data_IF_380070030633
#
_entry.id   IF_380070030633
#
_cell.length_a   1.000
_cell.length_b   1.000
_cell.length_c   1.000
_cell.angle_alpha   90.00
_cell.angle_beta   90.00
_cell.angle_gamma   90.00
#
_symmetry.space_group_name_H-M   'P 1'
#
loop_
_entity.id
_entity.type
_entity.pdbx_description
1 polymer ?
#
# COMPACT_ATOMS: atom_id res chain seq x y z
N UNK A 1 -18.11 -13.88 -11.06
CA UNK A 1 -18.25 -14.22 -9.82
C UNK A 1 -17.71 -15.91 -9.26
N UNK A 2 -17.46 -16.38 -10.20
CA UNK A 2 -16.38 -17.70 -9.86
C UNK A 2 -14.88 -17.71 -10.15
N UNK A 3 -14.32 -16.36 -10.44
CA UNK A 3 -12.84 -16.75 -10.15
C UNK A 3 -12.73 -15.99 -9.28
N UNK A 4 -13.66 -15.35 -8.59
CA UNK A 4 -13.29 -14.86 -6.96
C UNK A 4 -13.74 -15.77 -6.11
N UNK A 5 -14.96 -16.92 -6.25
CA UNK A 5 -15.13 -17.81 -5.10
C UNK A 5 -14.11 -18.97 -5.16
N UNK A 6 -13.96 -19.16 -6.68
CA UNK A 6 -12.26 -20.23 -6.31
C UNK A 6 -11.35 -19.74 -5.78
N UNK A 7 -10.53 -18.15 -5.69
CA UNK A 7 -9.58 -17.90 -4.83
C UNK A 7 -10.26 -18.23 -3.53
N UNK A 8 -9.18 -18.70 -2.38
CA UNK A 8 -8.99 -18.97 -1.15
C UNK A 8 -9.09 -17.52 -0.15
N UNK A 9 -9.97 -17.36 0.67
CA UNK A 9 -10.20 -15.64 1.29
C UNK A 9 -9.15 -15.40 2.00
N UNK A 10 -8.32 -16.15 2.47
CA UNK A 10 -6.59 -16.28 3.15
C UNK A 10 -5.63 -15.66 2.15
N UNK A 11 -5.96 -16.70 0.42
CA UNK A 11 -4.99 -16.19 -0.52
C UNK A 11 -5.39 -14.49 -0.57
N UNK A 12 -6.66 -14.07 -0.87
CA UNK A 12 -7.37 -13.17 -1.30
C UNK A 12 -6.56 -11.76 -0.09
N UNK A 13 -6.86 -12.01 0.79
CA UNK A 13 -6.11 -11.00 2.03
C UNK A 13 -5.18 -10.65 2.72
N UNK A 14 -4.07 -11.93 2.04
CA UNK A 14 -3.08 -11.98 2.66
C UNK A 14 -1.66 -11.76 1.48
N UNK A 15 -2.13 -12.26 -0.01
CA UNK A 15 -1.38 -11.78 -1.13
C UNK A 15 -2.06 -10.91 -1.71
N UNK A 16 -3.01 -10.70 -2.40
CA UNK A 16 -3.89 -10.14 -3.85
C UNK A 16 -4.22 -8.85 -2.94
N UNK A 17 -4.92 -8.63 -2.28
CA UNK A 17 -5.14 -7.60 -1.43
C UNK A 17 -4.00 -6.57 -1.09
N UNK A 18 -3.50 -7.41 -0.23
CA UNK A 18 -1.67 -6.42 0.59
C UNK A 18 -1.32 -5.85 -0.55
N UNK A 19 -0.94 -6.49 -1.98
CA UNK A 19 0.18 -6.17 -2.89
C UNK A 19 -0.58 -5.51 -3.87
N UNK A 20 -1.57 -5.23 -3.81
CA UNK A 20 -2.93 -3.89 -4.97
C UNK A 20 -2.50 -2.94 -3.87
N UNK A 21 -3.20 -2.79 -2.74
CA UNK A 21 -3.42 -1.22 -1.92
C UNK A 21 -2.38 -0.96 -1.42
N UNK A 22 -0.93 -2.00 -1.00
CA UNK A 22 0.27 -1.18 -0.58
C UNK A 22 0.91 -0.64 -2.18
N UNK A 23 0.59 -1.76 -3.37
CA UNK A 23 1.75 -0.71 -3.89
C UNK A 23 1.33 0.12 -5.02
N UNK A 24 -0.72 0.20 -4.92
CA UNK A 24 -0.88 1.82 -5.25
C UNK A 24 -0.46 2.79 -4.79
N UNK A 25 -0.35 2.65 -3.09
CA UNK A 25 -0.38 3.89 -1.85
C UNK A 25 1.13 3.98 -2.16
N UNK A 26 1.84 2.98 -2.13
CA UNK A 26 3.30 3.41 -2.66
C UNK A 26 3.59 4.07 -3.43
N UNK A 27 3.47 3.58 -4.64
CA UNK A 27 3.59 4.39 -6.59
C UNK A 27 2.27 5.93 -6.35
N UNK A 28 1.09 6.14 -5.59
CA UNK A 28 0.72 7.23 -5.04
C UNK A 28 2.31 8.48 -4.51
N UNK A 29 2.02 7.75 -4.01
CA UNK A 29 3.72 8.58 -2.52
C UNK A 29 4.46 8.78 -3.53
N UNK A 30 5.24 8.21 -4.66
CA UNK A 30 6.40 8.20 -5.56
C UNK A 30 6.10 9.43 -6.63
N UNK A 31 5.10 9.69 -6.81
CA UNK A 31 4.24 10.63 -7.98
C UNK A 31 4.25 12.02 -7.56
N UNK A 32 3.48 11.85 -6.13
CA UNK A 32 3.36 12.76 -4.84
C UNK A 32 4.41 13.62 -4.04
N UNK A 33 5.58 13.42 -4.34
CA UNK A 33 6.71 13.12 -3.98
C UNK A 33 6.50 13.25 -2.18
N UNK A 34 5.42 12.78 -1.48
CA UNK A 34 4.99 12.80 -0.21
C UNK A 34 5.25 11.36 0.28
N UNK A 35 5.98 10.91 1.24
CA UNK A 35 6.10 9.50 2.22
C UNK A 35 4.65 9.64 2.93
N UNK A 36 4.34 10.44 3.36
CA UNK A 36 2.68 9.74 4.00
C UNK A 36 1.60 10.02 3.60
N UNK A 37 1.46 10.13 1.77
CA UNK A 37 0.78 9.77 1.35
C UNK A 37 0.33 8.24 0.82
N UNK A 38 1.85 7.23 1.17
CA UNK A 38 1.03 5.67 0.76
C UNK A 38 0.62 5.22 2.17
N UNK A 39 0.87 5.43 3.19
CA UNK A 39 -0.48 5.19 4.10
C UNK A 39 -2.01 5.50 4.24
N UNK A 40 -1.95 7.01 3.76
CA UNK A 40 -3.39 6.98 3.82
C UNK A 40 -4.11 7.10 2.08
N UNK A 41 -3.55 6.64 1.20
CA UNK A 41 -3.99 6.27 0.03
C UNK A 41 -4.27 4.11 0.45
N UNK A 42 -3.61 3.77 0.88
CA UNK A 42 -3.42 2.22 1.51
C UNK A 42 -4.67 2.22 2.53
N UNK A 43 -4.94 3.01 3.47
CA UNK A 43 -5.91 2.76 4.46
C UNK A 43 -7.38 3.10 4.06
N UNK A 44 -6.75 4.08 2.47
CA UNK A 44 -9.00 4.85 1.98
C UNK A 44 -9.03 3.55 1.28
N UNK A 45 -8.13 3.03 0.42
CA UNK A 45 -8.17 1.52 -0.86
C UNK A 45 -8.79 0.38 0.21
N UNK A 46 -8.01 -0.58 1.36
CA UNK A 46 -8.27 -0.97 1.56
C UNK A 46 -9.76 -0.82 2.58
N UNK A 47 -9.97 0.07 3.14
CA UNK A 47 -11.38 0.33 3.86
C UNK A 47 -12.67 0.13 3.05
N UNK A 48 -12.14 0.92 1.63
CA UNK A 48 -13.22 0.55 0.78
C UNK A 48 -12.94 -0.80 0.12
N UNK A 49 -12.38 -1.73 0.04
CA UNK A 49 -12.22 -3.35 -0.05
C UNK A 49 -13.42 -3.51 1.10
N UNK A 50 -12.86 -3.34 2.36
CA UNK A 50 -13.47 -3.84 3.51
C UNK A 50 -15.22 -4.12 3.44
N UNK A 51 -15.82 -2.17 3.19
CA UNK A 51 -16.75 -1.83 2.97
C UNK A 51 -17.34 -2.84 1.72
N UNK A 52 -17.10 -2.46 0.64
CA UNK A 52 -17.67 -3.60 -0.70
C UNK A 52 -17.52 -5.19 -0.61
N UNK A 53 -16.78 -5.54 0.38
CA UNK A 53 -16.45 -7.33 0.16
C UNK A 53 -17.66 -7.19 1.08
N UNK A 54 -17.80 -6.41 2.52
CA UNK A 54 -19.27 -6.76 3.54
C UNK A 54 -19.90 -6.67 2.59
N UNK A 55 -20.55 -5.72 1.83
CA UNK A 55 -21.41 -5.10 1.29
C UNK A 55 -22.55 -6.23 0.30
N UNK A 56 -20.85 -7.33 -0.31
CA UNK A 56 -21.50 -8.36 -1.28
C UNK A 56 -21.79 -9.38 -0.28
N UNK A 57 -21.04 -9.81 0.20
CA UNK A 57 -21.26 -11.33 1.09
C UNK A 57 -21.87 -11.31 2.34
N UNK A 58 -21.90 -10.04 2.99
CA UNK A 58 -22.75 -9.79 4.09
C UNK A 58 -23.78 -9.06 4.60
N UNK A 59 -24.94 -9.35 4.07
CA UNK A 59 -25.98 -8.20 3.75
C UNK A 59 -26.88 -7.63 5.23
N UNK A 60 -26.66 -8.30 6.28
CA UNK A 60 -27.15 -8.07 7.35
C UNK A 60 -25.98 -8.12 8.78
N UNK A 61 -24.92 -8.27 8.94
CA UNK A 61 -24.02 -7.84 9.78
C UNK A 61 -23.18 -6.82 10.28
N UNK A 62 -23.35 -6.81 11.63
CA UNK A 62 -22.21 -5.03 12.10
C UNK A 62 -21.43 -4.85 11.62
N UNK A 63 -20.71 -3.72 11.11
CA UNK A 63 -19.42 -3.84 10.41
C UNK A 63 -18.89 -3.16 10.78
N UNK A 64 -17.67 -4.01 11.34
CA UNK A 64 -16.23 -3.88 11.64
C UNK A 64 -15.26 -3.86 10.79
N UNK A 65 -14.27 -2.82 11.31
CA UNK A 65 -12.95 -2.77 10.46
C UNK A 65 -12.00 -3.62 10.74
N UNK A 66 -11.31 -4.64 10.23
CA UNK A 66 -9.93 -5.62 10.38
C UNK A 66 -8.69 -4.87 10.87
N UNK A 67 -7.81 -5.58 11.71
CA UNK A 67 -6.79 -4.91 12.33
C UNK A 67 -5.86 -4.87 10.87
N UNK A 68 -6.16 -5.17 9.96
CA UNK A 68 -5.31 -5.10 8.61
C UNK A 68 -5.42 -3.69 7.56
N UNK A 69 -6.58 -2.74 8.40
CA UNK A 69 -6.47 -1.18 8.26
C UNK A 69 -5.47 -0.44 8.65
N UNK A 70 -4.62 -1.35 9.94
CA UNK A 70 -4.01 -0.25 10.78
C UNK A 70 -2.23 -1.28 9.96
N UNK A 71 -1.68 -2.25 9.74
CA UNK A 71 -1.58 -3.40 9.75
C UNK A 71 -0.95 -2.73 7.80
N UNK A 72 -1.89 -2.19 6.83
CA UNK A 72 -1.02 -2.13 5.57
C UNK A 72 -0.79 -0.63 5.97
N UNK A 73 -1.43 -0.31 5.81
CA UNK A 73 -1.02 1.70 6.02
C UNK A 73 0.36 1.48 6.66
N UNK A 74 0.81 0.70 7.54
CA UNK A 74 2.09 0.87 8.50
C UNK A 74 2.82 0.29 7.86
N UNK A 75 3.33 -0.80 6.92
CA UNK A 75 3.67 -1.50 5.97
C UNK A 75 3.96 -0.87 4.77
N UNK A 76 3.00 0.02 4.30
CA UNK A 76 3.08 0.99 2.92
C UNK A 76 4.40 2.13 3.56
N UNK A 77 3.76 2.87 4.74
CA UNK A 77 4.79 3.96 5.38
C UNK A 77 6.20 3.45 5.32
N UNK A 78 6.32 2.28 5.89
CA UNK A 78 7.95 1.66 6.20
C UNK A 78 8.46 2.01 4.55
N UNK A 79 7.91 1.06 3.52
CA UNK A 79 8.45 0.79 2.61
C UNK A 79 8.53 2.97 1.82
N UNK A 80 7.74 3.27 2.04
CA UNK A 80 7.70 4.69 1.84
C UNK A 80 8.63 5.46 2.19
N UNK A 81 9.21 5.37 3.29
CA UNK A 81 9.86 5.71 4.26
C UNK A 81 11.48 5.66 3.46
N UNK A 82 11.82 4.34 3.47
CA UNK A 82 12.60 3.95 2.89
C UNK A 82 12.97 4.28 1.29
N UNK A 83 11.90 4.46 0.54
CA UNK A 83 11.78 5.23 -0.72
C UNK A 83 12.38 6.64 -0.70
N UNK A 84 11.75 7.07 0.38
CA UNK A 84 12.12 8.66 0.36
C UNK A 84 13.68 8.89 0.80
N UNK A 85 14.20 8.12 1.46
CA UNK A 85 15.40 7.93 1.81
C UNK A 85 16.59 8.01 1.29
N UNK A 86 15.99 6.88 0.23
CA UNK A 86 16.64 6.15 -0.69
C UNK A 86 16.79 8.31 -1.89
N UNK A 87 15.92 8.45 -2.23
CA UNK A 87 15.68 9.56 -3.23
C UNK A 87 16.75 10.59 -2.51
N UNK A 88 16.37 10.92 -1.22
CA UNK A 88 17.25 11.80 -0.52
C UNK A 88 18.93 11.77 -0.70
N UNK A 89 19.02 10.86 -0.29
CA UNK A 89 20.47 10.37 -0.71
C UNK A 89 21.05 11.01 -2.47
N UNK A 90 20.18 10.18 -2.77
CA UNK A 90 20.36 10.69 -4.88
C UNK A 90 20.91 12.02 -4.81
N UNK A 91 20.07 12.53 -4.43
CA UNK A 91 19.56 14.75 -4.19
C UNK A 91 21.36 15.29 -3.79
N UNK A 92 21.74 14.32 -2.69
CA UNK A 92 22.81 14.91 -1.99
C UNK A 92 24.28 14.33 -2.24
N UNK A 93 24.28 13.29 -2.64
CA UNK A 93 25.37 12.99 -4.31
C UNK A 93 25.10 12.17 -5.61
N UNK A 94 24.42 13.22 -6.28
CA UNK A 94 24.30 12.89 -7.98
C UNK A 94 25.63 12.43 -7.95
N UNK A 95 25.17 11.66 -8.76
CA UNK A 95 26.09 10.40 -9.71
C UNK A 95 27.52 10.94 -10.46
N UNK A 96 26.99 12.21 -10.62
CA UNK A 96 28.01 13.21 -11.30
C UNK A 96 29.45 13.27 -10.87
N UNK A 97 29.53 13.16 -9.38
CA UNK A 97 30.65 14.03 -8.10
C UNK A 97 31.81 12.83 -8.17
N UNK A 98 31.57 11.52 -8.83
CA UNK A 98 32.18 10.12 -8.60
C UNK A 98 32.79 10.25 -9.80
N UNK A 99 32.95 11.42 -10.67
CA UNK A 99 34.39 11.72 -11.95
C UNK A 99 35.31 12.02 -12.08
N UNK A 100 35.15 12.63 -11.22
CA UNK A 100 36.22 14.16 -10.94
C UNK A 100 37.88 14.05 -10.21
N UNK A 101 37.84 12.40 -9.65
CA UNK A 101 38.98 11.93 -8.98
C UNK A 101 39.98 10.93 -9.68
N UNK A 102 40.02 11.03 -11.15
CA UNK A 102 40.94 10.18 -11.83
C UNK A 102 41.70 11.21 -12.52
#
# INVERSE_FOLDING_TARGET
MELLDSIDPFVMQLVIVPFIVIGIGVLASVFVKKFYIAPLVTLILNALYEVMYMKIYFSSSDFSFTSWNIIFPLISLIIASIIADIRKQKQVFPDNVKGEFG
#
